data_IF_895814160901
#
_entry.id   IF_895814160901
#
_cell.length_a   1.000
_cell.length_b   1.000
_cell.length_c   1.000
_cell.angle_alpha   90.00
_cell.angle_beta   90.00
_cell.angle_gamma   90.00
#
_symmetry.space_group_name_H-M   'P 1'
#
loop_
_entity.id
_entity.type
_entity.pdbx_description
1 polymer ?
#
# COMPACT_ATOMS: atom_id res chain seq x y z
N UNK A 1 -13.29 -17.46 -6.39
CA UNK A 1 -13.93 -16.20 -6.69
C UNK A 1 -13.79 -15.79 -8.44
N UNK A 2 -14.00 -17.01 -9.41
CA UNK A 2 -14.57 -16.60 -10.34
C UNK A 2 -15.77 -17.28 -10.71
N UNK A 3 -16.20 -18.25 -10.23
CA UNK A 3 -17.50 -19.10 -10.13
C UNK A 3 -19.23 -18.02 -10.64
N UNK A 4 -18.93 -16.72 -10.11
CA UNK A 4 -20.08 -15.90 -10.83
C UNK A 4 -19.88 -15.10 -11.90
N UNK A 5 -18.57 -15.26 -12.19
CA UNK A 5 -18.28 -15.14 -13.99
C UNK A 5 -18.63 -15.22 -14.37
N UNK A 6 -19.03 -16.89 -14.76
CA UNK A 6 -19.15 -18.10 -15.49
C UNK A 6 -18.30 -18.11 -16.56
N UNK A 7 -17.08 -17.41 -16.26
CA UNK A 7 -15.64 -17.73 -16.92
C UNK A 7 -15.15 -19.13 -17.55
N UNK A 8 -16.18 -19.63 -18.28
CA UNK A 8 -16.32 -21.12 -19.12
C UNK A 8 -15.04 -21.77 -18.65
N UNK A 9 -14.31 -21.81 -18.08
CA UNK A 9 -12.84 -22.98 -18.25
C UNK A 9 -13.16 -24.06 -18.94
N UNK A 10 -13.77 -24.09 -19.93
CA UNK A 10 -13.57 -24.90 -20.80
C UNK A 10 -12.20 -25.03 -21.53
N UNK A 11 -11.45 -26.08 -21.37
CA UNK A 11 -10.30 -26.18 -21.66
C UNK A 11 -8.93 -25.69 -21.26
N UNK A 12 -8.79 -25.25 -19.99
CA UNK A 12 -7.05 -24.97 -19.63
C UNK A 12 -7.13 -24.01 -20.50
N UNK A 13 -7.69 -23.14 -21.28
CA UNK A 13 -7.35 -22.07 -22.25
C UNK A 13 -7.26 -20.82 -21.64
N UNK A 14 -7.71 -20.31 -20.42
CA UNK A 14 -7.77 -19.60 -19.11
C UNK A 14 -7.32 -19.98 -18.00
N UNK A 15 -6.33 -19.95 -17.67
CA UNK A 15 -5.73 -19.88 -16.33
C UNK A 15 -5.72 -18.83 -15.10
N UNK A 16 -5.77 -19.11 -13.93
CA UNK A 16 -6.45 -18.24 -12.82
C UNK A 16 -4.86 -18.59 -11.87
N UNK A 17 -4.52 -17.56 -11.74
CA UNK A 17 -2.99 -17.40 -10.89
C UNK A 17 -3.01 -16.23 -10.25
N UNK A 18 -2.91 -16.10 -8.63
CA UNK A 18 -2.61 -15.30 -8.10
C UNK A 18 -3.86 -14.04 -8.00
N UNK A 19 -5.05 -14.69 -8.73
CA UNK A 19 -6.02 -13.55 -8.88
C UNK A 19 -5.99 -13.14 -10.61
N UNK A 20 -5.12 -13.18 -10.87
CA UNK A 20 -5.19 -13.07 -12.37
C UNK A 20 -5.20 -13.57 -13.55
N UNK A 21 -5.52 -13.49 -14.69
CA UNK A 21 -6.21 -14.16 -16.09
C UNK A 21 -4.56 -14.57 -16.73
N UNK A 22 -4.66 -16.24 -17.09
CA UNK A 22 -3.54 -16.22 -17.90
C UNK A 22 -3.97 -17.12 -19.25
N UNK A 23 -4.52 -16.58 -20.61
CA UNK A 23 -4.65 -16.47 -21.70
C UNK A 23 -3.87 -17.14 -22.44
N UNK A 24 -4.25 -18.54 -22.97
CA UNK A 24 -3.21 -19.32 -23.65
C UNK A 24 -3.42 -19.16 -25.43
N UNK A 25 -4.51 -18.54 -25.82
CA UNK A 25 -4.80 -18.30 -26.99
C UNK A 25 -5.39 -16.87 -27.69
N UNK A 26 -5.63 -16.05 -28.72
CA UNK A 26 -6.49 -15.42 -29.29
C UNK A 26 -7.73 -15.47 -29.17
N UNK A 27 -8.36 -16.89 -29.24
CA UNK A 27 -9.89 -17.24 -29.24
C UNK A 27 -10.35 -17.00 -27.94
N UNK A 28 -9.69 -17.44 -26.47
CA UNK A 28 -9.73 -17.66 -25.45
C UNK A 28 -10.15 -15.88 -24.88
N UNK A 29 -9.26 -15.32 -25.34
CA UNK A 29 -8.96 -14.07 -25.22
C UNK A 29 -10.24 -13.11 -25.29
N UNK A 30 -10.50 -13.14 -27.24
CA UNK A 30 -11.25 -12.77 -27.34
C UNK A 30 -13.14 -12.36 -26.37
N UNK A 31 -13.07 -14.49 -26.27
CA UNK A 31 -14.40 -14.75 -25.37
C UNK A 31 -13.83 -14.07 -23.89
N UNK A 32 -13.06 -14.11 -23.65
CA UNK A 32 -12.68 -13.24 -22.07
C UNK A 32 -13.37 -12.16 -21.74
N UNK A 33 -12.55 -11.04 -22.90
CA UNK A 33 -12.84 -9.67 -23.01
C UNK A 33 -14.49 -9.83 -22.91
N UNK A 34 -14.89 -10.04 -24.18
CA UNK A 34 -16.81 -10.48 -24.20
C UNK A 34 -17.60 -10.56 -22.40
N UNK A 35 -17.27 -11.57 -22.24
CA UNK A 35 -17.90 -12.04 -20.86
C UNK A 35 -17.30 -10.92 -19.52
N UNK A 36 -16.10 -10.42 -19.71
CA UNK A 36 -15.85 -9.19 -18.83
C UNK A 36 -16.44 -8.02 -19.09
N UNK A 37 -16.93 -7.97 -20.14
CA UNK A 37 -17.52 -6.51 -20.45
C UNK A 37 -19.08 -6.85 -20.10
N UNK A 38 -19.84 -8.11 -20.82
CA UNK A 38 -20.89 -8.47 -20.13
C UNK A 38 -20.88 -8.24 -18.64
N UNK A 39 -20.15 -8.75 -17.61
CA UNK A 39 -20.15 -8.79 -16.30
C UNK A 39 -19.89 -7.20 -15.91
N UNK A 40 -19.61 -6.43 -16.60
CA UNK A 40 -19.63 -4.81 -15.89
C UNK A 40 -18.29 -4.58 -15.85
N UNK A 41 -16.96 -5.03 -16.41
CA UNK A 41 -15.72 -4.57 -16.27
C UNK A 41 -15.70 -3.39 -17.54
N UNK A 42 -14.82 -2.23 -17.04
CA UNK A 42 -14.15 -1.50 -18.04
C UNK A 42 -13.08 -1.98 -18.68
N UNK A 43 -12.74 -2.48 -19.80
CA UNK A 43 -11.26 -2.99 -19.85
C UNK A 43 -10.42 -2.49 -20.83
N UNK A 44 -9.42 -2.10 -20.03
CA UNK A 44 -8.16 -0.90 -20.59
C UNK A 44 -6.92 -1.63 -21.50
N UNK A 45 -6.91 -1.73 -22.76
CA UNK A 45 -5.70 -2.07 -23.35
C UNK A 45 -4.50 -1.60 -23.35
N UNK A 46 -3.38 -1.83 -22.21
CA UNK A 46 -2.41 -1.43 -21.83
C UNK A 46 -1.18 -1.22 -23.16
N UNK A 47 -1.54 -1.71 -24.19
CA UNK A 47 -0.32 -1.37 -25.46
C UNK A 47 -1.19 -0.42 -25.78
N UNK A 48 -2.03 0.63 -25.37
CA UNK A 48 -1.92 1.91 -26.16
C UNK A 48 -2.14 2.80 -25.13
N UNK A 49 -1.62 2.26 -23.58
CA UNK A 49 -1.64 3.05 -22.12
C UNK A 49 -0.37 4.19 -22.60
N UNK A 50 -0.33 5.36 -21.95
CA UNK A 50 0.41 6.26 -21.41
C UNK A 50 1.81 5.23 -20.85
N UNK A 51 1.87 4.87 -20.03
CA UNK A 51 2.17 4.53 -18.78
C UNK A 51 3.02 3.43 -20.12
N UNK A 52 3.04 2.98 -20.88
CA UNK A 52 3.95 2.04 -21.86
C UNK A 52 5.39 3.08 -22.41
N UNK A 53 4.69 4.54 -23.02
CA UNK A 53 4.92 5.50 -23.91
C UNK A 53 6.35 6.08 -22.62
N UNK A 54 5.86 5.99 -21.53
CA UNK A 54 6.42 7.07 -20.54
C UNK A 54 8.12 5.92 -19.84
N UNK A 55 7.92 4.74 -20.40
CA UNK A 55 8.66 3.95 -19.89
C UNK A 55 9.42 3.38 -21.07
N UNK A 56 9.24 3.73 -22.26
CA UNK A 56 9.92 3.31 -23.91
C UNK A 56 10.01 1.71 -23.87
N UNK A 57 8.88 1.12 -23.46
CA UNK A 57 8.65 -0.39 -23.47
C UNK A 57 8.06 -0.73 -24.71
N UNK A 58 8.88 -1.29 -25.84
CA UNK A 58 7.74 -1.65 -27.20
C UNK A 58 7.39 -2.62 -26.51
N UNK A 59 5.73 -2.90 -27.44
CA UNK A 59 4.69 -3.89 -27.41
C UNK A 59 5.49 -5.08 -27.61
N UNK A 60 6.39 -5.53 -28.37
CA UNK A 60 7.05 -7.19 -28.73
C UNK A 60 7.86 -7.19 -26.99
N UNK A 61 8.34 -6.25 -26.77
CA UNK A 61 9.16 -6.44 -25.36
C UNK A 61 8.00 -6.56 -24.27
N UNK A 62 6.67 -6.36 -24.01
CA UNK A 62 5.93 -6.09 -22.89
C UNK A 62 5.04 -7.86 -23.49
N UNK A 63 5.34 -8.55 -24.15
CA UNK A 63 4.41 -9.63 -24.73
C UNK A 63 5.93 -10.36 -24.53
N UNK A 64 6.50 -10.43 -24.81
CA UNK A 64 8.02 -11.36 -24.38
C UNK A 64 8.11 -11.58 -22.97
N UNK A 65 8.13 -10.38 -21.93
CA UNK A 65 8.84 -10.14 -20.88
C UNK A 65 7.29 -10.78 -20.01
N UNK A 66 6.43 -11.01 -20.52
CA UNK A 66 5.48 -11.48 -19.90
C UNK A 66 4.55 -10.25 -18.74
N UNK A 67 4.35 -9.29 -19.72
CA UNK A 67 3.73 -8.39 -18.83
C UNK A 67 2.27 -8.39 -18.95
N UNK A 68 1.32 -7.63 -17.99
CA UNK A 68 -0.15 -7.45 -18.66
C UNK A 68 -0.14 -6.57 -19.68
N UNK A 69 -0.88 -7.38 -20.66
CA UNK A 69 -1.70 -6.02 -21.60
C UNK A 69 -3.04 -6.27 -22.04
N UNK A 70 -3.78 -6.29 -21.02
CA UNK A 70 -5.11 -5.87 -20.30
C UNK A 70 -5.41 -5.78 -19.39
N UNK A 71 -5.99 -4.75 -18.78
CA UNK A 71 -6.83 -4.66 -17.33
C UNK A 71 -7.90 -4.22 -17.32
N UNK A 72 -8.77 -4.85 -16.52
CA UNK A 72 -10.49 -4.83 -16.13
C UNK A 72 -10.30 -4.37 -14.96
N UNK A 73 -11.49 -3.49 -14.54
CA UNK A 73 -11.90 -3.24 -13.85
C UNK A 73 -13.26 -2.58 -13.83
N UNK A 74 -13.59 -2.93 -12.17
CA UNK A 74 -15.04 -2.37 -12.12
C UNK A 74 -14.90 -1.15 -12.17
N UNK A 75 -15.82 -0.19 -12.76
CA UNK A 75 -16.07 1.18 -12.51
C UNK A 75 -16.36 1.31 -11.02
N UNK A 76 -16.40 2.50 -10.44
CA UNK A 76 -16.56 3.16 -9.20
C UNK A 76 -17.62 2.23 -8.43
N UNK A 77 -17.21 1.01 -7.53
CA UNK A 77 -17.81 0.91 -6.53
C UNK A 77 -17.97 1.18 -5.43
N UNK A 78 -17.03 2.12 -5.24
CA UNK A 78 -16.78 2.32 -3.44
C UNK A 78 -17.47 3.41 -3.08
N UNK A 79 -18.14 3.70 -2.21
CA UNK A 79 -19.10 4.92 -2.01
C UNK A 79 -18.82 5.25 -0.35
N UNK A 80 -18.66 6.77 0.19
CA UNK A 80 -19.16 6.99 1.60
C UNK A 80 -20.56 6.27 1.49
N UNK A 81 -20.97 5.70 3.11
CA UNK A 81 -22.25 5.96 3.54
C UNK A 81 -22.13 6.96 4.47
N UNK A 82 -23.18 7.73 4.51
CA UNK A 82 -23.41 8.90 5.90
C UNK A 82 -24.16 8.71 7.07
N UNK A 83 -22.96 8.44 7.69
CA UNK A 83 -23.53 8.24 9.10
C UNK A 83 -25.18 8.58 9.39
N UNK A 84 -25.37 10.26 9.28
CA UNK A 84 -26.47 10.96 9.65
C UNK A 84 -27.99 10.25 8.88
N UNK A 85 -27.34 10.56 7.62
CA UNK A 85 -28.72 10.07 6.88
C UNK A 85 -28.36 9.07 5.90
N UNK A 86 -27.56 8.18 6.11
CA UNK A 86 -27.40 6.61 5.27
C UNK A 86 -27.52 6.77 4.10
N UNK A 87 -27.31 7.61 3.17
CA UNK A 87 -26.96 7.96 1.92
C UNK A 87 -25.68 7.66 1.19
N UNK A 88 -25.32 7.08 -0.37
CA UNK A 88 -24.96 7.21 -0.92
C UNK A 88 -23.57 8.36 -1.06
N UNK A 89 -22.61 8.50 -0.92
CA UNK A 89 -21.57 9.82 -1.77
C UNK A 89 -20.79 9.67 -1.82
N UNK A 90 -20.22 10.49 -2.50
CA UNK A 90 -18.57 10.09 -3.33
C UNK A 90 -17.73 10.41 -2.18
N UNK A 91 -16.76 9.29 -2.33
CA UNK A 91 -15.33 9.20 -1.51
C UNK A 91 -14.68 10.75 -1.55
N UNK A 92 -14.72 10.67 -3.40
CA UNK A 92 -13.63 11.76 -3.12
C UNK A 92 -14.53 13.18 -2.57
N UNK A 93 -16.01 13.30 -2.58
CA UNK A 93 -16.55 14.09 -1.81
C UNK A 93 -16.45 14.07 -0.23
N UNK A 94 -16.03 13.01 0.19
CA UNK A 94 -15.60 12.93 1.92
C UNK A 94 -14.03 13.74 1.98
N UNK A 95 -13.54 14.20 1.11
CA UNK A 95 -12.33 14.67 1.46
C UNK A 95 -12.46 15.83 0.88
N UNK A 96 -13.19 16.85 -0.42
CA UNK A 96 -12.94 17.57 -0.94
C UNK A 96 -14.35 18.62 -0.62
N UNK A 97 -15.22 18.45 -0.28
CA UNK A 97 -16.44 19.13 0.26
C UNK A 97 -16.82 19.69 1.65
N UNK A 98 -15.29 19.87 2.21
CA UNK A 98 -15.83 20.75 3.17
C UNK A 98 -15.83 19.65 4.39
N UNK A 99 -15.40 18.69 3.76
CA UNK A 99 -16.01 17.37 4.69
C UNK A 99 -17.24 16.99 4.97
N UNK A 100 -18.14 18.05 4.53
CA UNK A 100 -19.26 17.29 4.52
C UNK A 100 -20.42 16.63 3.48
N UNK A 101 -21.20 16.45 4.10
CA UNK A 101 -21.99 14.87 3.12
C UNK A 101 -22.82 15.60 2.06
N UNK A 102 -22.40 15.23 1.01
CA UNK A 102 -23.10 15.87 -0.60
C UNK A 102 -25.04 16.13 -0.45
N UNK A 103 -25.28 15.01 0.18
CA UNK A 103 -26.95 15.14 0.50
C UNK A 103 -27.91 15.55 1.80
N UNK A 104 -26.90 15.67 2.75
CA UNK A 104 -27.58 16.36 3.87
C UNK A 104 -26.64 17.69 4.32
N UNK A 105 -25.66 17.48 4.19
CA UNK A 105 -24.96 18.76 5.02
C UNK A 105 -24.16 18.41 6.22
N UNK A 106 -24.12 17.37 6.61
CA UNK A 106 -23.55 16.84 7.80
C UNK A 106 -22.39 16.38 7.60
N UNK A 107 -21.73 16.93 8.59
CA UNK A 107 -19.85 16.72 8.96
C UNK A 107 -19.65 15.16 8.81
N UNK A 108 -18.85 14.38 7.43
CA UNK A 108 -18.62 13.14 7.41
C UNK A 108 -17.19 13.06 7.93
N UNK A 109 -15.94 13.72 7.67
CA UNK A 109 -14.63 13.75 8.51
C UNK A 109 -13.96 14.97 8.98
N UNK A 110 -13.03 14.30 9.99
CA UNK A 110 -12.17 15.76 9.80
C UNK A 110 -13.11 16.72 11.43
N UNK A 111 -14.48 16.32 11.76
CA UNK A 111 -14.70 17.17 13.06
C UNK A 111 -13.62 16.97 13.99
N UNK A 112 -13.07 18.19 14.16
CA UNK A 112 -11.84 18.45 15.23
C UNK A 112 -12.24 19.19 16.22
N UNK A 113 -12.93 18.15 16.80
CA UNK A 113 -14.18 18.62 18.70
C UNK A 113 -12.98 18.91 19.70
N UNK A 114 -13.48 19.40 20.71
CA UNK A 114 -12.52 19.62 21.85
C UNK A 114 -12.13 18.43 22.22
N UNK A 115 -11.12 18.53 22.65
CA UNK A 115 -10.07 17.29 23.07
C UNK A 115 -9.46 16.41 22.19
N UNK A 116 -9.48 16.87 20.67
CA UNK A 116 -9.31 15.72 19.92
C UNK A 116 -7.65 16.49 19.65
N UNK A 117 -6.52 15.26 19.64
CA UNK A 117 -5.22 15.16 19.37
C UNK A 117 -4.79 15.89 17.83
N UNK A 118 -3.75 17.06 17.86
CA UNK A 118 -3.95 17.45 16.56
C UNK A 118 -2.17 17.01 16.49
N UNK A 119 -1.50 16.69 15.19
CA UNK A 119 -0.13 16.53 14.96
C UNK A 119 0.07 17.14 13.93
N UNK A 120 1.28 18.22 13.77
CA UNK A 120 1.65 19.27 12.99
C UNK A 120 2.70 19.46 12.79
N UNK A 121 3.10 20.19 11.37
CA UNK A 121 4.53 20.84 11.68
C UNK A 121 4.18 22.43 10.75
N UNK A 122 5.29 22.91 10.92
CA UNK A 122 5.12 24.54 10.10
C UNK A 122 5.36 24.92 8.89
N UNK A 123 4.67 24.95 7.79
CA UNK A 123 4.85 25.17 6.84
C UNK A 123 6.43 26.48 6.45
N UNK A 124 7.49 25.82 6.79
CA UNK A 124 8.58 27.32 6.79
C UNK A 124 9.80 27.34 5.79
N UNK A 125 9.26 26.53 4.35
CA UNK A 125 10.36 26.03 3.15
C UNK A 125 11.49 25.28 3.64
N UNK A 126 11.88 24.74 4.88
CA UNK A 126 12.56 23.76 5.43
C UNK A 126 12.42 22.78 4.61
N UNK A 127 13.20 21.80 4.19
CA UNK A 127 13.59 20.17 3.55
C UNK A 127 13.63 19.48 4.69
N UNK A 128 12.10 18.45 4.13
CA UNK A 128 11.65 17.83 5.62
C UNK A 128 12.40 15.97 5.36
N UNK A 129 12.51 16.16 6.67
CA UNK A 129 12.76 14.48 6.30
C UNK A 129 11.75 13.71 7.55
N UNK A 130 12.07 12.17 7.32
CA UNK A 130 11.27 11.79 8.30
C UNK A 130 11.51 11.63 10.05
N UNK A 131 12.45 12.80 10.30
CA UNK A 131 11.94 12.97 11.44
C UNK A 131 12.17 14.30 11.87
N UNK A 132 11.96 15.27 10.99
CA UNK A 132 11.35 16.77 10.77
C UNK A 132 10.43 16.88 12.42
N UNK A 133 11.27 18.03 13.14
CA UNK A 133 10.42 18.07 14.43
C UNK A 133 8.74 18.80 14.44
N UNK A 134 7.92 17.31 15.00
CA UNK A 134 6.61 17.86 14.83
C UNK A 134 5.76 18.18 16.41
N UNK A 135 5.00 18.96 16.20
CA UNK A 135 4.17 19.37 17.79
C UNK A 135 2.83 18.50 18.01
N UNK A 136 2.56 18.05 18.76
CA UNK A 136 0.95 17.42 19.60
C UNK A 136 0.40 17.83 19.87
N UNK A 137 -0.50 18.55 19.87
CA UNK A 137 -1.43 19.79 20.77
C UNK A 137 -2.91 19.13 20.76
N UNK A 138 -3.39 19.61 22.02
CA UNK A 138 -4.74 19.21 22.13
C UNK A 138 -5.68 20.32 21.36
N UNK A 139 -6.41 19.81 20.11
CA UNK A 139 -8.12 21.34 19.81
C UNK A 139 -8.42 21.58 20.87
N UNK A 140 -8.99 22.92 20.80
CA UNK A 140 -10.13 23.55 21.31
C UNK A 140 -11.30 23.67 20.68
N UNK A 141 -11.07 24.37 19.11
CA UNK A 141 -12.11 24.20 18.24
C UNK A 141 -11.63 24.15 17.19
N UNK A 142 -12.59 23.94 15.80
CA UNK A 142 -11.94 24.67 14.57
C UNK A 142 -13.18 25.63 13.74
N UNK A 143 -12.85 26.58 13.68
CA UNK A 143 -13.78 27.25 13.04
C UNK A 143 -12.95 27.66 11.41
N UNK A 144 -13.94 26.43 10.90
CA UNK A 144 -13.79 26.62 9.42
C UNK A 144 -14.92 27.60 8.43
N UNK A 145 -15.33 28.58 9.20
CA UNK A 145 -15.93 29.73 8.26
C UNK A 145 -15.19 30.77 8.13
N UNK A 146 -13.70 30.78 8.80
CA UNK A 146 -12.97 32.20 8.88
C UNK A 146 -11.03 30.78 8.80
N UNK A 147 -11.48 29.95 8.58
CA UNK A 147 -10.36 28.94 8.80
C UNK A 147 -9.29 29.04 10.01
N UNK A 148 -9.86 29.14 10.68
CA UNK A 148 -8.80 29.05 11.88
C UNK A 148 -8.78 28.18 13.04
N UNK A 149 -7.86 27.04 13.37
CA UNK A 149 -7.42 25.93 14.34
C UNK A 149 -7.35 26.84 15.44
N UNK A 150 -7.95 26.29 16.55
CA UNK A 150 -7.33 26.91 18.06
C UNK A 150 -7.44 25.57 18.96
N UNK A 151 -6.04 25.70 19.29
CA UNK A 151 -5.28 24.50 20.31
C UNK A 151 -4.87 25.25 21.25
N UNK A 152 -5.42 24.07 22.22
CA UNK A 152 -4.98 24.57 24.19
C UNK A 152 -3.45 24.45 24.07
N UNK A 153 -2.51 26.19 24.66
CA UNK A 153 -1.31 25.93 24.58
C UNK A 153 -0.12 24.81 25.75
N UNK A 154 -1.04 23.53 25.51
CA UNK A 154 -0.27 22.08 26.01
C UNK A 154 0.33 21.51 25.19
N UNK A 155 1.63 21.04 25.15
CA UNK A 155 2.28 20.20 24.44
C UNK A 155 1.95 18.55 25.38
N UNK A 156 2.29 18.02 23.90
CA UNK A 156 1.78 16.33 24.58
C UNK A 156 3.05 15.80 23.97
N UNK A 157 3.31 14.91 24.80
CA UNK A 157 3.98 13.52 24.63
C UNK A 157 3.86 12.72 23.06
N UNK A 158 4.48 12.29 22.77
CA UNK A 158 4.43 11.62 21.29
C UNK A 158 5.44 10.46 20.79
N UNK A 159 5.32 10.04 19.52
CA UNK A 159 6.26 8.98 18.88
C UNK A 159 7.89 9.65 18.76
N UNK A 160 8.78 9.24 18.17
CA UNK A 160 10.30 9.59 17.80
C UNK A 160 10.30 11.28 16.94
N UNK A 161 9.93 11.48 16.53
CA UNK A 161 9.50 13.27 15.74
C UNK A 161 8.93 14.09 16.30
N UNK A 162 8.44 13.90 17.37
CA UNK A 162 7.44 14.66 18.53
C UNK A 162 7.89 15.34 19.32
N UNK A 163 8.44 17.26 19.78
CA UNK A 163 9.15 17.74 20.20
C UNK A 163 8.13 18.11 21.18
N UNK A 164 9.08 18.27 22.34
CA UNK A 164 8.16 18.72 24.19
C UNK A 164 8.62 19.52 24.60
N UNK A 165 7.97 20.02 25.74
CA UNK A 165 8.54 21.65 26.75
C UNK A 165 9.49 22.40 25.99
N UNK A 166 10.29 22.68 26.52
CA UNK A 166 11.64 23.63 26.59
C UNK A 166 12.07 23.92 24.34
N UNK A 167 11.40 22.26 23.69
CA UNK A 167 12.11 22.11 22.78
C UNK A 167 10.95 22.59 21.61
N UNK A 168 9.57 22.41 22.12
CA UNK A 168 8.20 22.57 21.56
C UNK A 168 8.53 24.50 21.67
N UNK A 169 8.15 24.65 23.00
CA UNK A 169 8.56 26.09 22.68
C UNK A 169 9.37 26.94 22.14
N UNK A 170 10.86 26.23 22.00
CA UNK A 170 11.70 27.05 20.92
C UNK A 170 11.21 26.72 19.84
N UNK A 171 10.57 25.81 19.24
CA UNK A 171 9.77 25.65 17.70
C UNK A 171 8.67 26.10 17.34
N UNK A 172 8.03 26.30 18.48
CA UNK A 172 7.00 27.44 18.22
C UNK A 172 7.19 29.17 17.88
N UNK A 173 8.50 29.54 18.82
CA UNK A 173 9.12 30.57 18.71
C UNK A 173 9.46 31.21 18.13
N UNK A 174 10.70 30.34 16.56
CA UNK A 174 10.63 29.69 15.44
C UNK A 174 9.42 30.42 14.45
N UNK A 175 8.68 30.05 14.54
CA UNK A 175 7.20 29.98 13.69
C UNK A 175 6.37 31.23 14.36
N UNK A 176 6.87 32.09 15.05
CA UNK A 176 5.82 32.80 15.66
C UNK A 176 5.08 33.34 14.81
N UNK A 177 5.54 33.96 13.47
CA UNK A 177 4.80 34.28 12.29
C UNK A 177 3.71 33.63 11.48
N UNK A 178 2.97 32.56 12.13
CA UNK A 178 1.97 31.50 11.78
C UNK A 178 1.69 31.30 12.60
N UNK A 179 1.35 31.81 14.00
CA UNK A 179 0.23 31.86 14.87
C UNK A 179 0.14 33.08 15.66
N UNK A 180 -1.30 33.12 16.77
CA UNK A 180 -1.10 33.79 17.58
C UNK A 180 -1.43 33.55 18.73
N UNK A 181 -1.42 33.97 19.97
CA UNK A 181 -2.04 33.92 21.40
C UNK A 181 -3.13 34.80 21.64
N UNK A 182 -4.42 34.35 21.62
CA UNK A 182 -5.72 34.67 22.39
C UNK A 182 -5.97 33.90 23.11
N UNK A 183 -7.06 35.02 24.33
CA UNK A 183 -7.62 34.11 25.23
C UNK A 183 -9.08 33.82 25.74
N UNK A 184 -9.32 33.10 25.65
CA UNK A 184 -10.84 32.18 25.76
C UNK A 184 -10.96 31.36 27.14
N UNK A 185 -12.02 32.01 27.46
CA UNK A 185 -12.60 30.92 28.80
C UNK A 185 -11.29 30.93 29.81
N UNK A 186 -10.73 32.02 29.82
CA UNK A 186 -9.88 32.24 31.02
C UNK A 186 -8.49 31.33 30.25
N UNK A 187 -8.05 30.77 29.72
CA UNK A 187 -6.84 29.79 28.75
C UNK A 187 -6.39 30.72 27.37
N UNK A 188 -4.94 30.50 27.52
CA UNK A 188 -4.33 30.75 26.48
C UNK A 188 -4.31 29.69 25.26
N UNK A 189 -5.43 30.31 24.73
CA UNK A 189 -5.22 29.02 23.42
C UNK A 189 -4.38 29.81 21.95
N UNK A 190 -3.38 28.66 21.32
CA UNK A 190 -2.67 29.22 19.84
C UNK A 190 -3.53 29.08 19.14
N UNK A 191 -4.07 30.29 18.14
CA UNK A 191 -4.80 30.74 17.19
C UNK A 191 -4.23 30.00 16.21
N UNK A 192 -4.22 29.40 14.96
CA UNK A 192 -3.33 29.01 13.78
C UNK A 192 -4.07 29.21 12.77
N UNK A 193 -3.96 30.15 11.29
CA UNK A 193 -4.90 29.64 9.57
C UNK A 193 -4.84 28.23 9.40
N UNK A 194 -5.41 27.66 8.97
CA UNK A 194 -5.91 26.59 8.85
C UNK A 194 -7.09 26.05 8.20
N UNK A 195 -6.98 26.44 7.36
CA UNK A 195 -8.08 26.58 5.98
C UNK A 195 -8.87 24.98 6.16
N UNK A 196 -10.22 25.27 5.68
CA UNK A 196 -10.86 23.70 5.31
C UNK A 196 -10.29 23.10 4.13
N UNK A 197 -10.16 23.54 3.67
CA UNK A 197 -9.38 23.24 2.09
C UNK A 197 -8.01 23.29 2.50
N UNK A 198 -6.83 22.08 2.42
CA UNK A 198 -5.68 22.33 2.50
C UNK A 198 -4.77 22.81 1.41
N UNK A 199 -4.13 23.82 1.34
CA UNK A 199 -3.96 24.18 -0.13
C UNK A 199 -2.14 24.24 0.48
N UNK A 200 -0.62 23.70 -0.04
CA UNK A 200 0.19 23.77 0.07
C UNK A 200 0.95 25.20 0.74
N UNK A 201 0.45 25.95 -1.19
CA UNK A 201 0.91 27.17 -0.97
C UNK A 201 0.37 28.63 -0.47
N UNK A 202 -0.78 28.15 0.96
CA UNK A 202 -1.40 29.25 1.68
C UNK A 202 -1.49 28.74 3.18
N UNK A 203 -1.14 27.11 3.53
CA UNK A 203 -1.17 26.64 4.58
C UNK A 203 -0.05 26.92 5.24
N UNK A 204 -0.23 27.63 6.45
CA UNK A 204 0.87 27.74 7.86
C UNK A 204 1.23 26.45 8.49
N UNK A 205 0.59 25.29 8.30
CA UNK A 205 1.05 24.02 9.17
C UNK A 205 0.86 22.83 7.81
N UNK A 206 1.63 21.98 8.49
CA UNK A 206 1.02 20.46 7.41
C UNK A 206 0.35 19.26 8.57
N UNK A 207 -0.97 19.17 9.00
CA UNK A 207 -1.13 17.94 9.62
C UNK A 207 -0.78 16.72 8.91
N UNK A 208 0.00 16.05 10.02
CA UNK A 208 0.40 14.35 9.97
C UNK A 208 -1.13 13.77 10.78
N UNK A 209 -1.15 13.99 11.90
CA UNK A 209 -2.17 12.82 12.28
C UNK A 209 -3.14 14.01 13.19
N UNK A 210 -4.08 13.22 13.48
CA UNK A 210 -5.38 13.47 14.19
C UNK A 210 -5.92 12.37 14.83
N UNK A 211 -6.26 12.65 16.33
CA UNK A 211 -6.82 11.47 17.24
C UNK A 211 -8.41 11.80 17.67
N UNK A 212 -9.30 11.12 18.00
CA UNK A 212 -10.85 12.02 18.56
C UNK A 212 -11.12 12.34 17.47
N UNK A 213 -11.22 12.14 16.20
CA UNK A 213 -12.17 12.79 15.26
C UNK A 213 -13.03 11.99 15.14
N UNK A 214 -14.32 11.98 15.02
CA UNK A 214 -15.84 12.10 14.39
C UNK A 214 -15.71 11.25 12.91
N UNK A 215 -15.39 10.08 12.78
CA UNK A 215 -15.82 9.10 11.23
C UNK A 215 -17.42 9.45 11.55
N UNK A 216 -18.38 10.28 10.85
CA UNK A 216 -20.06 10.29 10.36
C UNK A 216 -19.95 9.17 9.30
N UNK A 217 -19.18 8.79 8.47
CA UNK A 217 -19.32 8.09 7.32
C UNK A 217 -18.73 6.52 7.63
N UNK A 218 -19.03 5.63 6.84
CA UNK A 218 -17.94 4.16 6.54
C UNK A 218 -18.18 4.19 4.67
N UNK A 219 -16.69 3.57 4.56
CA UNK A 219 -16.74 2.84 3.23
C UNK A 219 -17.13 1.67 3.04
N UNK A 220 -18.04 1.60 2.04
CA UNK A 220 -18.73 0.42 1.60
C UNK A 220 -18.58 0.39 -0.13
N UNK A 221 -18.84 -0.96 -0.43
CA UNK A 221 -18.90 -1.48 -2.08
C UNK A 221 -19.70 -1.65 -2.35
N UNK A 222 -20.71 -1.29 -3.60
CA UNK A 222 -21.81 -1.20 -4.25
C UNK A 222 -21.70 -2.11 -5.36
N UNK A 223 -22.42 -3.24 -5.51
CA UNK A 223 -22.28 -4.03 -6.74
C UNK A 223 -23.68 -4.77 -6.84
N UNK A 224 -24.41 -4.93 -8.17
CA UNK A 224 -25.84 -5.24 -8.56
C UNK A 224 -27.00 -4.77 -7.64
N UNK A 225 -26.62 -3.57 -6.88
CA UNK A 225 -27.69 -3.00 -5.81
C UNK A 225 -27.22 -3.62 -4.62
N UNK A 226 -26.60 -4.26 -4.49
CA UNK A 226 -26.06 -5.51 -2.91
C UNK A 226 -25.46 -4.40 -2.21
N UNK A 227 -24.97 -4.20 -0.79
CA UNK A 227 -24.11 -3.32 -0.15
C UNK A 227 -23.22 -4.58 0.30
N UNK A 228 -21.72 -3.88 0.49
CA UNK A 228 -20.61 -4.76 1.45
C UNK A 228 -19.88 -4.19 2.20
N UNK A 229 -19.39 -4.47 3.07
CA UNK A 229 -17.88 -3.40 3.66
C UNK A 229 -17.27 -3.30 2.56
N UNK A 230 -16.65 -2.31 3.69
CA UNK A 230 -15.22 -1.83 2.64
C UNK A 230 -14.02 -3.07 2.30
N UNK A 231 -13.95 -3.90 3.38
CA UNK A 231 -12.94 -5.26 4.16
C UNK A 231 -13.80 -6.44 3.01
N UNK A 232 -14.80 -6.81 3.03
CA UNK A 232 -15.68 -7.69 2.04
C UNK A 232 -15.21 -8.06 0.97
N UNK A 233 -14.86 -9.05 0.55
CA UNK A 233 -15.05 -9.51 -1.30
C UNK A 233 -15.92 -9.04 -1.59
N UNK A 234 -15.99 -8.80 -2.70
CA UNK A 234 -17.42 -8.48 -3.80
C UNK A 234 -17.17 -10.38 -4.37
N UNK A 235 -18.29 -10.46 -4.69
CA UNK A 235 -18.35 -12.17 -5.22
C UNK A 235 -17.80 -12.34 -6.51
N UNK A 236 -17.02 -11.34 -7.08
CA UNK A 236 -16.04 -10.81 -8.42
C UNK A 236 -14.84 -10.07 -8.12
N UNK A 237 -13.79 -10.18 -8.28
CA UNK A 237 -12.25 -9.65 -8.08
C UNK A 237 -12.90 -7.88 -8.76
N UNK A 238 -12.52 -6.81 -8.04
CA UNK A 238 -12.68 -5.77 -8.70
C UNK A 238 -11.59 -5.22 -9.33
N UNK A 239 -10.65 -6.07 -9.24
CA UNK A 239 -9.47 -5.57 -10.49
C UNK A 239 -9.30 -6.71 -11.27
N UNK A 240 -8.95 -7.14 -12.60
CA UNK A 240 -7.94 -7.99 -12.92
C UNK A 240 -7.45 -7.88 -14.04
N UNK A 241 -5.45 -8.23 -13.83
CA UNK A 241 -4.63 -7.91 -14.93
C UNK A 241 -4.53 -9.51 -15.43
N UNK A 242 -4.88 -9.33 -17.34
CA UNK A 242 -4.96 -10.49 -17.92
C UNK A 242 -3.43 -10.30 -18.91
N UNK A 243 -3.03 -11.39 -18.80
CA UNK A 243 -1.99 -11.84 -19.50
C UNK A 243 -1.87 -12.95 -20.65
N UNK A 244 -1.40 -12.66 -22.25
CA UNK A 244 -1.50 -13.39 -22.84
C UNK A 244 -0.17 -14.05 -23.11
N UNK A 245 -0.45 -15.24 -22.45
CA UNK A 245 0.49 -15.90 -21.98
C UNK A 245 1.18 -17.31 -23.25
N UNK A 246 0.30 -17.09 -24.90
CA UNK A 246 1.29 -17.64 -25.93
C UNK A 246 1.92 -16.84 -26.19
N UNK A 247 2.46 -15.57 -25.67
CA UNK A 247 3.75 -14.85 -26.93
C UNK A 247 4.86 -15.69 -25.24
N UNK A 248 5.18 -16.30 -24.08
CA UNK A 248 6.33 -16.80 -23.64
C UNK A 248 6.28 -17.97 -23.06
N UNK A 249 5.02 -18.33 -23.02
CA UNK A 249 4.57 -19.70 -22.72
C UNK A 249 5.06 -20.85 -23.86
N UNK A 250 5.42 -22.18 -23.42
CA UNK A 250 5.81 -22.63 -22.24
C UNK A 250 7.46 -21.67 -21.34
N UNK A 251 7.41 -21.46 -20.40
CA UNK A 251 9.24 -21.01 -20.17
C UNK A 251 10.15 -22.06 -20.20
N UNK A 252 11.19 -22.04 -20.30
CA UNK A 252 12.30 -23.20 -20.30
C UNK A 252 12.72 -23.04 -18.97
N UNK A 253 13.51 -24.18 -18.82
CA UNK A 253 13.68 -24.43 -17.58
C UNK A 253 15.28 -23.28 -17.50
N UNK A 254 15.29 -22.42 -16.06
CA UNK A 254 16.33 -21.29 -16.24
C UNK A 254 16.89 -20.42 -14.83
N UNK A 255 17.87 -20.16 -14.74
CA UNK A 255 18.48 -19.56 -13.53
C UNK A 255 17.34 -18.46 -12.64
N UNK A 256 16.56 -17.79 -13.51
CA UNK A 256 15.73 -16.70 -12.85
C UNK A 256 14.27 -17.24 -13.15
N UNK A 257 13.92 -18.30 -13.38
CA UNK A 257 12.48 -19.08 -13.47
C UNK A 257 11.69 -19.17 -12.67
N UNK A 258 12.60 -18.67 -11.59
CA UNK A 258 11.69 -18.80 -9.82
C UNK A 258 11.42 -17.35 -9.68
N UNK A 259 12.22 -16.47 -10.01
CA UNK A 259 11.36 -14.90 -10.32
C UNK A 259 10.05 -14.77 -11.27
N UNK A 260 10.09 -15.53 -12.26
CA UNK A 260 8.72 -15.65 -12.82
C UNK A 260 7.69 -16.25 -12.31
N UNK A 261 7.52 -17.11 -11.49
CA UNK A 261 7.11 -18.03 -10.96
C UNK A 261 6.19 -16.81 -9.84
N UNK A 262 7.11 -16.57 -8.57
CA UNK A 262 7.04 -15.64 -7.43
C UNK A 262 5.98 -14.61 -7.88
N UNK A 263 6.71 -13.56 -9.33
CA UNK A 263 6.01 -12.49 -9.49
C UNK A 263 4.79 -12.64 -10.33
N UNK A 264 4.13 -14.01 -10.62
CA UNK A 264 3.09 -14.54 -10.64
C UNK A 264 1.87 -14.85 -9.72
N UNK A 265 2.84 -15.23 -9.09
CA UNK A 265 1.84 -15.18 -7.69
C UNK A 265 2.11 -13.54 -6.39
N UNK A 266 2.17 -12.22 -7.21
CA UNK A 266 2.77 -11.44 -6.54
C UNK A 266 3.36 -11.00 -5.21
N UNK A 267 4.49 -12.05 -5.43
CA UNK A 267 5.68 -12.53 -4.37
C UNK A 267 6.75 -11.76 -5.01
N UNK A 268 7.55 -11.09 -4.15
CA UNK A 268 9.05 -11.07 -4.41
C UNK A 268 10.31 -12.41 -4.36
N UNK A 269 11.74 -11.88 -5.15
CA UNK A 269 12.33 -12.81 -5.99
C UNK A 269 13.40 -12.07 -4.89
N UNK A 270 13.48 -11.20 -4.06
CA UNK A 270 14.42 -10.68 -3.22
C UNK A 270 14.37 -11.29 -1.73
N UNK A 271 15.11 -11.87 -1.31
CA UNK A 271 14.79 -12.44 0.08
C UNK A 271 15.51 -11.51 0.96
N UNK A 272 16.23 -10.69 0.19
CA UNK A 272 16.33 -9.16 1.34
C UNK A 272 14.85 -8.28 2.08
N UNK A 273 14.06 -8.25 1.48
CA UNK A 273 12.43 -7.87 1.82
C UNK A 273 12.17 -8.83 2.58
N UNK A 274 12.28 -10.13 2.96
CA UNK A 274 11.70 -10.97 3.78
C UNK A 274 12.52 -11.09 5.25
N UNK A 275 13.62 -10.57 5.07
CA UNK A 275 14.02 -10.70 7.03
C UNK A 275 13.57 -10.31 8.01
N UNK A 276 12.50 -9.23 7.59
CA UNK A 276 12.02 -8.38 8.41
C UNK A 276 10.94 -8.94 9.98
N UNK A 277 10.42 -9.83 9.75
CA UNK A 277 9.45 -10.38 10.63
C UNK A 277 9.44 -11.78 11.34
N UNK A 278 10.17 -12.77 10.60
CA UNK A 278 10.77 -13.96 11.13
C UNK A 278 9.59 -15.45 11.18
N UNK A 279 8.67 -14.66 10.51
CA UNK A 279 7.35 -15.45 10.56
C UNK A 279 6.91 -16.28 9.14
N UNK A 280 6.23 -16.92 8.91
CA UNK A 280 6.10 -17.93 7.50
C UNK A 280 5.67 -17.05 6.60
N UNK A 281 6.37 -16.82 5.31
CA UNK A 281 5.93 -16.08 4.36
C UNK A 281 4.79 -16.83 3.44
N UNK A 282 5.08 -17.94 2.94
CA UNK A 282 4.48 -18.07 1.90
C UNK A 282 4.07 -19.16 3.13
N UNK A 283 2.41 -18.81 2.39
CA UNK A 283 1.13 -19.96 2.94
C UNK A 283 1.30 -21.04 1.92
N UNK A 284 0.18 -22.14 2.25
CA UNK A 284 -0.10 -23.53 1.31
C UNK A 284 -0.70 -22.69 0.05
N UNK A 285 -1.94 -21.96 -0.09
CA UNK A 285 -2.31 -21.10 -1.15
C UNK A 285 -1.36 -20.13 -1.79
N UNK A 286 -0.01 -20.17 -1.55
CA UNK A 286 1.29 -19.37 -2.43
C UNK A 286 1.59 -20.54 -3.12
N UNK A 287 2.04 -21.62 -2.57
CA UNK A 287 2.29 -22.77 -3.15
C UNK A 287 1.37 -23.14 -4.33
N UNK A 288 0.23 -23.53 -3.92
CA UNK A 288 -0.65 -24.01 -4.43
C UNK A 288 -1.10 -23.14 -5.81
N UNK A 289 -0.59 -21.52 -6.13
CA UNK A 289 -0.90 -21.08 -7.04
C UNK A 289 0.35 -20.69 -7.92
N UNK A 290 1.39 -21.28 -7.21
CA UNK A 290 2.28 -21.35 -7.99
C UNK A 290 2.78 -22.64 -8.92
N UNK A 291 2.03 -23.64 -8.16
CA UNK A 291 1.99 -25.03 -9.10
C UNK A 291 1.20 -25.35 -10.10
N UNK A 292 0.32 -24.26 -9.75
CA UNK A 292 -1.04 -23.74 -11.33
C UNK A 292 0.13 -23.50 -12.37
N UNK A 293 0.81 -21.94 -12.09
CA UNK A 293 1.56 -21.37 -12.74
C UNK A 293 2.81 -22.96 -13.38
N UNK A 294 3.39 -23.07 -12.45
CA UNK A 294 4.41 -24.33 -12.84
C UNK A 294 3.63 -25.36 -14.16
N UNK A 295 2.30 -25.91 -13.55
CA UNK A 295 1.82 -27.10 -14.67
C UNK A 295 1.49 -26.56 -15.91
N UNK A 296 1.10 -24.82 -16.22
CA UNK A 296 0.25 -24.43 -17.11
C UNK A 296 1.45 -23.81 -18.34
N UNK A 297 2.31 -22.99 -17.37
CA UNK A 297 3.69 -21.95 -18.47
C UNK A 297 5.08 -22.55 -18.05
N UNK A 298 5.18 -23.37 -17.43
CA UNK A 298 6.48 -23.75 -17.45
C UNK A 298 6.87 -25.08 -18.19
N UNK A 299 7.85 -25.32 -18.34
CA UNK A 299 8.74 -26.73 -19.00
C UNK A 299 9.29 -27.98 -17.84
N UNK A 300 9.01 -27.34 -16.17
CA UNK A 300 9.38 -28.24 -15.29
C UNK A 300 8.36 -29.46 -15.14
N UNK A 301 8.86 -30.03 -14.00
CA UNK A 301 8.22 -31.30 -14.08
C UNK A 301 7.12 -31.00 -12.92
N UNK A 302 5.67 -30.80 -13.45
CA UNK A 302 4.76 -30.16 -12.24
C UNK A 302 4.10 -31.22 -11.12
N UNK A 303 4.62 -32.68 -11.52
CA UNK A 303 4.38 -33.44 -10.92
C UNK A 303 5.75 -33.87 -9.42
N UNK A 304 6.52 -33.62 -9.87
CA UNK A 304 7.69 -33.39 -9.34
C UNK A 304 7.35 -32.49 -8.22
N UNK A 305 7.17 -30.88 -8.88
CA UNK A 305 7.20 -29.87 -8.45
C UNK A 305 6.13 -30.21 -6.96
N UNK A 306 5.07 -30.70 -7.23
CA UNK A 306 3.85 -30.82 -6.17
C UNK A 306 4.23 -31.70 -5.27
N UNK A 307 4.96 -32.90 -5.56
CA UNK A 307 5.16 -33.66 -4.80
C UNK A 307 6.75 -32.88 -3.69
N UNK A 308 7.33 -32.06 -4.17
CA UNK A 308 8.39 -30.78 -3.88
C UNK A 308 8.01 -29.70 -2.69
N UNK A 309 6.87 -29.52 -3.40
CA UNK A 309 6.47 -27.85 -2.45
C UNK A 309 6.31 -28.07 -1.41
N UNK A 310 5.62 -29.30 -0.81
CA UNK A 310 5.15 -29.74 0.70
C UNK A 310 6.23 -29.42 1.36
N UNK A 311 7.59 -29.73 0.98
CA UNK A 311 8.84 -29.45 1.94
C UNK A 311 9.39 -28.78 2.13
N UNK A 312 9.15 -27.34 1.05
CA UNK A 312 9.57 -26.05 1.34
C UNK A 312 9.60 -25.78 2.47
N UNK A 313 10.84 -24.79 2.83
CA UNK A 313 10.75 -23.69 3.61
C UNK A 313 9.28 -22.57 3.66
N UNK A 314 8.70 -22.56 4.80
CA UNK A 314 7.50 -21.04 4.50
C UNK A 314 8.37 -19.62 4.79
N UNK A 315 9.49 -19.94 5.49
CA UNK A 315 10.63 -18.76 5.97
C UNK A 315 10.45 -18.51 4.19
N UNK A 316 10.37 -16.66 4.31
CA UNK A 316 10.52 -15.62 2.73
C UNK A 316 11.81 -16.00 2.18
N UNK A 317 12.78 -16.06 2.66
CA UNK A 317 14.28 -16.74 2.12
C UNK A 317 14.42 -17.19 2.05
N UNK A 318 14.20 -18.52 3.16
CA UNK A 318 14.46 -20.38 2.24
C UNK A 318 13.32 -20.63 1.22
N UNK A 319 11.89 -20.10 1.38
CA UNK A 319 11.12 -21.00 0.32
C UNK A 319 11.25 -20.83 -1.43
N UNK A 320 11.91 -18.95 -1.48
CA UNK A 320 12.66 -18.92 -2.22
C UNK A 320 14.10 -19.41 -2.91
N UNK A 321 14.60 -19.93 -1.60
CA UNK A 321 15.99 -20.33 -1.56
C UNK A 321 15.68 -21.84 -2.50
N UNK A 322 14.23 -22.47 -2.12
CA UNK A 322 14.07 -23.83 -2.42
C UNK A 322 13.36 -24.15 -3.23
N UNK A 323 12.80 -22.94 -3.55
CA UNK A 323 11.64 -23.19 -4.83
C UNK A 323 12.73 -22.55 -6.46
N UNK A 324 13.98 -21.78 -6.14
CA UNK A 324 14.76 -21.26 -7.23
C UNK A 324 16.04 -22.56 -7.29
N UNK A 325 16.05 -23.78 -6.09
CA UNK A 325 16.51 -24.53 -6.48
C UNK A 325 16.41 -25.68 -6.96
N UNK A 326 14.77 -26.00 -6.88
CA UNK A 326 14.19 -26.57 -7.73
C UNK A 326 13.87 -26.26 -9.59
N UNK A 327 14.08 -25.06 -9.66
CA UNK A 327 13.89 -24.72 -10.67
C UNK A 327 15.21 -24.75 -11.43
N UNK A 328 16.24 -24.45 -11.40
CA UNK A 328 17.36 -24.87 -11.56
C UNK A 328 19.06 -24.50 -11.22
N UNK A 329 19.67 -25.83 -11.05
CA UNK A 329 20.48 -25.99 -9.81
C UNK A 329 21.97 -24.91 -9.50
N UNK A 330 21.74 -23.68 -10.43
CA UNK A 330 22.75 -22.90 -10.73
C UNK A 330 21.56 -21.22 -10.95
N UNK A 331 20.59 -21.46 -10.15
CA UNK A 331 19.36 -19.79 -9.98
C UNK A 331 20.30 -19.13 -9.69
N UNK A 332 19.76 -18.19 -9.92
CA UNK A 332 20.11 -16.24 -9.45
C UNK A 332 18.88 -16.16 -8.48
N UNK A 333 19.51 -16.01 -6.73
CA UNK A 333 18.40 -15.73 -6.43
C UNK A 333 19.11 -14.79 -5.86
N UNK A 334 18.06 -13.20 -5.83
CA UNK A 334 18.59 -12.20 -5.47
C UNK A 334 18.58 -12.01 -3.99
N UNK A 335 18.69 -11.45 -2.99
CA UNK A 335 19.40 -10.48 -1.46
C UNK A 335 19.95 -9.11 -1.65
N UNK A 336 19.19 -8.07 -1.63
CA UNK A 336 19.85 -6.78 -1.58
C UNK A 336 19.57 -6.52 -0.33
N UNK A 337 20.43 -5.46 -0.38
CA UNK A 337 20.24 -4.66 1.36
C UNK A 337 19.09 -4.29 1.55
N UNK A 338 18.36 -3.78 2.58
CA UNK A 338 16.91 -3.55 2.82
C UNK A 338 17.35 -2.77 4.37
N UNK A 339 17.02 -1.31 4.28
CA UNK A 339 16.87 -0.54 5.74
C UNK A 339 15.99 -1.27 6.43
N UNK A 340 14.87 -1.52 6.38
CA UNK A 340 13.85 -1.95 7.07
C UNK A 340 14.44 -3.53 7.56
N UNK A 341 15.26 -4.03 7.15
CA UNK A 341 16.00 -5.19 8.35
C UNK A 341 16.81 -4.42 9.44
N UNK A 342 17.13 -3.18 8.97
CA UNK A 342 18.03 -2.28 10.06
C UNK A 342 17.19 -1.44 10.91
N UNK A 343 15.89 -1.31 10.40
CA UNK A 343 14.88 -0.91 11.40
C UNK A 343 13.99 -1.47 12.43
N UNK A 344 13.91 -2.75 11.90
CA UNK A 344 13.41 -4.14 12.80
C UNK A 344 14.82 -4.26 14.13
N UNK A 345 15.57 -4.24 13.49
CA UNK A 345 16.42 -4.72 14.40
C UNK A 345 16.92 -3.79 15.41
N UNK A 346 17.60 -2.75 14.88
CA UNK A 346 16.89 -1.32 15.54
C UNK A 346 15.77 -1.27 16.90
N UNK A 347 14.28 -1.65 16.00
CA UNK A 347 13.38 -1.45 16.57
C UNK A 347 13.06 -2.83 18.28
N UNK A 348 13.42 -3.84 17.42
CA UNK A 348 13.77 -4.81 18.69
C UNK A 348 14.89 -4.48 19.79
N UNK A 349 15.79 -4.33 19.23
CA UNK A 349 16.93 -3.32 20.63
C UNK A 349 16.31 -2.85 21.66
N UNK A 350 15.66 -1.74 20.73
CA UNK A 350 14.93 -0.51 21.57
C UNK A 350 14.13 -1.33 23.21
N UNK A 351 13.11 -2.20 22.19
CA UNK A 351 12.27 -2.71 23.13
C UNK A 351 13.06 -4.31 23.84
N UNK A 352 14.15 -4.23 24.00
CA UNK A 352 14.78 -5.33 24.72
C UNK A 352 14.84 -6.39 24.19
N UNK A 353 14.26 -7.04 23.04
CA UNK A 353 14.23 -8.43 22.67
C UNK A 353 15.84 -8.81 21.93
N UNK A 354 15.70 -10.25 21.95
CA UNK A 354 16.66 -10.30 21.37
C UNK A 354 16.67 -10.77 19.99
N UNK A 355 17.44 -10.52 19.08
CA UNK A 355 17.57 -10.45 17.38
C UNK A 355 18.00 -12.06 17.40
N UNK A 356 17.44 -12.78 16.31
CA UNK A 356 17.87 -13.78 16.24
C UNK A 356 19.32 -13.48 15.18
N UNK A 357 20.04 -15.09 15.10
CA UNK A 357 21.06 -15.18 14.20
C UNK A 357 21.00 -14.23 12.77
N UNK A 358 20.00 -14.84 11.90
CA UNK A 358 19.10 -14.38 10.92
C UNK A 358 19.06 -12.95 10.87
N UNK A 359 17.87 -12.33 11.77
CA UNK A 359 17.69 -11.12 11.53
C UNK A 359 18.82 -10.14 12.10
N UNK A 360 19.91 -10.96 12.70
CA UNK A 360 21.60 -9.95 12.77
C UNK A 360 22.62 -10.15 11.58
N UNK A 361 21.93 -11.20 11.04
CA UNK A 361 23.16 -11.38 9.39
C UNK A 361 21.93 -10.15 8.48
N UNK A 362 20.65 -10.06 8.14
CA UNK A 362 20.47 -9.46 7.41
C UNK A 362 20.24 -7.99 7.56
N UNK A 363 20.38 -7.54 9.31
CA UNK A 363 20.71 -6.25 9.83
C UNK A 363 22.08 -5.79 9.18
N UNK A 364 23.16 -6.36 9.45
CA UNK A 364 24.48 -6.25 8.73
C UNK A 364 24.56 -5.77 7.78
N UNK A 365 23.46 -7.20 6.56
CA UNK A 365 23.63 -7.11 5.32
C UNK A 365 22.93 -5.99 4.88
N UNK A 366 21.75 -5.30 5.61
CA UNK A 366 20.99 -4.14 5.45
C UNK A 366 21.85 -2.82 5.00
N UNK A 367 23.30 -2.88 6.43
CA UNK A 367 23.95 -1.44 6.45
C UNK A 367 24.85 -1.75 5.43
N UNK A 368 24.73 -2.90 4.18
CA UNK A 368 25.38 -2.53 2.68
C UNK A 368 25.21 -1.68 2.24
N UNK A 369 23.60 -0.83 2.30
CA UNK A 369 23.49 0.13 1.47
C UNK A 369 23.75 1.43 2.16
N UNK A 370 24.74 2.53 1.29
CA UNK A 370 25.03 3.37 1.45
C UNK A 370 23.78 4.69 2.12
N UNK A 371 22.50 4.45 1.87
CA UNK A 371 21.75 5.42 1.76
C UNK A 371 21.58 4.86 3.58
N UNK A 372 21.65 3.50 3.73
CA UNK A 372 21.54 3.11 5.22
C UNK A 372 22.27 3.06 6.12
N UNK A 373 23.30 3.54 5.53
CA UNK A 373 24.51 3.70 6.99
C UNK A 373 24.46 5.31 7.00
N UNK A 374 24.16 6.03 6.41
CA UNK A 374 24.36 7.68 6.31
C UNK A 374 23.07 7.98 7.69
N UNK A 375 22.17 7.02 7.13
CA UNK A 375 20.90 7.22 8.93
C UNK A 375 20.85 6.59 9.90
N UNK A 376 22.34 5.43 10.13
CA UNK A 376 22.51 5.05 11.29
C UNK A 376 23.65 5.71 11.36
N UNK A 377 24.54 6.68 10.96
CA UNK A 377 25.44 7.22 11.28
C UNK A 377 24.37 8.71 12.27
N UNK A 378 23.71 9.29 11.31
CA UNK A 378 22.94 10.37 11.85
C UNK A 378 22.09 9.80 13.15
N UNK A 379 22.09 8.90 13.35
CA UNK A 379 21.42 8.42 14.57
C UNK A 379 22.17 8.26 16.02
N UNK A 380 23.77 8.20 15.41
CA UNK A 380 24.45 7.74 16.84
C UNK A 380 24.74 9.18 17.11
N UNK A 381 24.64 10.17 16.34
CA UNK A 381 25.08 11.86 16.30
C UNK A 381 23.81 12.60 17.29
N UNK A 382 22.94 11.95 17.42
CA UNK A 382 21.97 12.45 18.42
C UNK A 382 22.03 11.74 19.90
#
# INVERSE_FOLDING_TARGET
>A
MLGDLKISAHNDDIVVVGGDLYVKNKFALARLLFQLKLAGYQIDNLRKDKYRKERGASVKTMEKDGWSLWFAKLPDVHFGLCGSCHKLISTSGIRSHGHKCEKCGAVTFYELIDGSTFRFVFNNDEERGMFSPQLNMKVKRWDTENGFLYLYYDFLDGGISVVTGHRALSYLDRNKDGWEIVEEDGQNLLKIKYGLEWNRGTAVIESYESWGHEFNHKIVKVWKGKRYSEWDRLPIPEMISIFESWHWAPLPVSPTLHSRILSATHQTDDKGWHYQDGRPWFSEGHWTEMAKFVRHFTLLDADAFDRAWPRFRSDGPGGITDLARFCHEKAEVRDEPNIGNVLVALGKGLNGQRLTKQEVDAAKHGLGDPATKDFVQGYRRR
#
